data_IF_674504184177
#
_entry.id   IF_674504184177
#
_cell.length_a   1.000
_cell.length_b   1.000
_cell.length_c   1.000
_cell.angle_alpha   90.00
_cell.angle_beta   90.00
_cell.angle_gamma   90.00
#
_symmetry.space_group_name_H-M   'P 1'
#
loop_
_entity.id
_entity.type
_entity.pdbx_description
1 polymer ?
#
# COMPACT_ATOMS: atom_id res chain seq x y z
N UNK A 1 -42.09 -11.62 2.59
CA UNK A 1 -41.23 -11.50 3.43
C UNK A 1 -40.07 -11.66 3.09
N UNK A 2 -39.00 -10.79 2.07
CA UNK A 2 -37.79 -11.64 2.26
C UNK A 2 -36.85 -10.30 3.15
N UNK A 3 -36.11 -11.67 4.39
CA UNK A 3 -35.41 -11.02 5.34
C UNK A 3 -33.85 -11.00 4.26
N UNK A 4 -33.28 -9.99 4.05
CA UNK A 4 -32.65 -9.82 3.75
C UNK A 4 -31.64 -10.24 4.98
N UNK A 5 -31.00 -11.36 5.01
CA UNK A 5 -29.51 -11.93 5.79
C UNK A 5 -28.29 -10.81 5.79
N UNK A 6 -28.14 -9.97 6.48
CA UNK A 6 -27.15 -8.82 6.82
C UNK A 6 -25.90 -10.12 6.63
N UNK A 7 -24.94 -9.65 5.31
CA UNK A 7 -23.44 -10.42 5.28
C UNK A 7 -22.77 -10.46 6.49
N UNK A 8 -22.52 -11.15 7.43
CA UNK A 8 -21.31 -11.20 8.50
C UNK A 8 -19.81 -10.44 8.15
N UNK A 9 -19.61 -11.00 6.25
CA UNK A 9 -18.67 -9.96 5.84
C UNK A 9 -18.66 -8.54 5.79
N UNK A 10 -19.68 -7.90 6.54
CA UNK A 10 -19.67 -6.64 6.25
C UNK A 10 -18.88 -5.61 7.71
N UNK A 11 -18.48 -6.85 8.42
CA UNK A 11 -17.74 -6.12 9.84
C UNK A 11 -16.51 -6.33 9.53
N UNK A 12 -15.71 -6.65 8.21
CA UNK A 12 -14.06 -7.47 8.29
C UNK A 12 -13.67 -6.50 7.79
N UNK A 13 -12.98 -5.95 8.65
CA UNK A 13 -11.89 -4.17 8.09
C UNK A 13 -10.38 -5.06 7.92
N UNK A 14 -10.12 -4.82 6.91
CA UNK A 14 -8.80 -5.22 6.40
C UNK A 14 -7.30 -4.11 5.76
N UNK A 15 -6.74 -3.62 6.25
CA UNK A 15 -6.08 -2.86 5.75
C UNK A 15 -4.68 -3.54 4.77
N UNK A 16 -3.92 -3.44 3.68
CA UNK A 16 -3.57 -3.59 3.34
C UNK A 16 -2.04 -2.50 2.68
N UNK A 17 -1.34 -2.69 3.32
CA UNK A 17 0.18 -1.76 2.70
C UNK A 17 1.11 -2.43 2.02
N UNK A 18 1.45 -1.77 0.60
CA UNK A 18 1.90 -2.50 -0.71
C UNK A 18 2.74 -1.19 -1.05
N UNK A 19 3.81 -1.75 -1.50
CA UNK A 19 5.35 -1.03 -1.94
C UNK A 19 6.00 -1.74 -2.18
N UNK A 20 6.35 -0.43 -3.32
CA UNK A 20 7.33 -1.38 -4.53
C UNK A 20 8.93 -0.40 -4.20
N UNK A 21 10.03 -0.82 -4.94
CA UNK A 21 11.17 -0.24 -4.95
C UNK A 21 10.68 0.52 -6.54
N UNK A 22 11.72 1.96 -6.60
CA UNK A 22 12.27 2.73 -7.73
C UNK A 22 12.46 1.49 -8.98
N UNK A 23 12.85 0.41 -8.49
CA UNK A 23 13.44 -0.59 -9.59
C UNK A 23 12.24 -1.73 -9.97
N UNK A 24 11.23 -1.36 -9.25
CA UNK A 24 9.79 -2.11 -9.54
C UNK A 24 9.77 -3.36 -9.04
N UNK A 25 10.72 -3.57 -7.71
CA UNK A 25 10.66 -4.88 -7.03
C UNK A 25 9.53 -4.57 -6.13
N UNK A 26 8.42 -5.25 -5.82
CA UNK A 26 7.24 -5.43 -4.94
C UNK A 26 8.13 -6.23 -3.84
N UNK A 27 7.77 -5.31 -2.51
CA UNK A 27 8.13 -5.80 -1.58
C UNK A 27 6.65 -6.70 -1.08
N UNK A 28 6.95 -7.48 0.23
CA UNK A 28 5.91 -8.35 0.77
C UNK A 28 4.74 -7.76 1.17
N UNK A 29 3.39 -7.82 1.12
CA UNK A 29 2.35 -6.71 1.57
C UNK A 29 2.61 -6.94 3.23
N UNK A 30 1.86 -6.13 4.10
CA UNK A 30 2.20 -5.76 4.79
C UNK A 30 0.32 -6.18 5.50
N UNK A 31 -0.83 -6.97 5.41
CA UNK A 31 -2.34 -6.93 5.89
C UNK A 31 -2.35 -6.54 7.10
N UNK A 32 -3.31 -5.61 7.91
CA UNK A 32 -3.58 -5.11 8.87
C UNK A 32 -5.23 -5.37 9.38
N UNK A 33 -5.31 -6.33 10.46
CA UNK A 33 -6.40 -6.71 10.84
C UNK A 33 -6.86 -5.72 11.86
N UNK A 34 -8.36 -6.00 12.14
CA UNK A 34 -8.87 -5.06 13.62
C UNK A 34 -8.79 -6.47 14.38
N UNK A 35 -8.52 -5.52 15.69
CA UNK A 35 -8.51 -6.25 16.76
C UNK A 35 -8.12 -5.80 17.95
N UNK A 36 -9.36 -5.94 18.98
CA UNK A 36 -9.40 -5.10 20.45
C UNK A 36 -8.11 -5.36 21.06
N UNK A 37 -7.14 -5.65 21.23
CA UNK A 37 -5.88 -5.69 21.62
C UNK A 37 -5.20 -5.42 20.36
N UNK A 38 -4.65 -4.74 19.99
CA UNK A 38 -3.13 -4.43 18.68
C UNK A 38 -2.05 -4.59 19.67
N UNK A 39 -1.69 -5.47 18.59
CA UNK A 39 -0.28 -5.91 19.21
C UNK A 39 1.16 -4.73 18.52
N UNK A 40 0.96 -4.11 17.24
CA UNK A 40 1.91 -3.40 17.11
C UNK A 40 2.71 -4.64 16.15
N UNK A 41 2.94 -5.53 16.55
CA UNK A 41 3.79 -6.50 16.01
C UNK A 41 3.51 -7.13 14.84
N UNK A 42 4.45 -7.24 13.85
CA UNK A 42 4.70 -7.76 12.50
C UNK A 42 4.81 -9.24 12.65
N UNK A 43 3.99 -10.09 12.66
CA UNK A 43 4.09 -11.26 12.06
C UNK A 43 4.10 -12.11 11.15
N UNK A 44 4.63 -12.85 10.54
CA UNK A 44 4.35 -13.53 9.27
C UNK A 44 3.61 -14.75 8.93
N UNK A 45 2.55 -14.81 7.82
CA UNK A 45 1.66 -15.82 7.53
C UNK A 45 1.29 -16.01 6.24
N UNK A 46 2.82 -16.96 5.70
CA UNK A 46 2.92 -17.03 4.64
C UNK A 46 4.34 -16.84 3.73
N UNK A 47 3.95 -15.53 2.87
CA UNK A 47 4.39 -14.33 1.96
C UNK A 47 3.70 -13.08 2.55
N UNK A 48 3.04 -13.09 3.68
CA UNK A 48 2.09 -11.96 3.74
C UNK A 48 2.59 -11.00 5.30
N UNK A 49 3.14 -9.87 5.62
CA UNK A 49 3.00 -9.67 6.86
C UNK A 49 1.62 -9.30 7.52
N UNK A 50 1.68 -9.71 8.93
CA UNK A 50 0.30 -9.67 9.62
C UNK A 50 0.72 -8.65 10.41
N UNK A 51 -0.33 -7.62 10.93
CA UNK A 51 -0.03 -6.89 12.08
C UNK A 51 -2.08 -7.11 12.55
N UNK A 52 -1.92 -6.85 14.26
CA UNK A 52 -3.40 -6.03 14.10
C UNK A 52 -3.29 -4.60 15.21
N UNK A 53 -4.20 -3.98 14.73
CA UNK A 53 -4.63 -3.01 15.13
C UNK A 53 -6.07 -2.19 15.64
N UNK A 54 -6.39 -1.82 16.50
CA UNK A 54 -8.06 -1.74 17.14
C UNK A 54 -8.69 -1.28 16.29
N UNK A 55 -8.44 -0.24 15.17
CA UNK A 55 -9.33 0.24 13.82
C UNK A 55 -8.74 -0.15 12.78
N UNK A 56 -7.85 -1.46 12.49
CA UNK A 56 -7.20 -1.95 11.17
C UNK A 56 -7.01 -0.39 10.30
N UNK A 57 -5.97 0.13 11.24
CA UNK A 57 -5.20 1.44 10.27
C UNK A 57 -3.82 1.32 10.73
N UNK A 58 -3.18 1.78 9.81
CA UNK A 58 -1.73 2.12 10.28
C UNK A 58 -1.69 3.70 11.40
N UNK A 59 -0.44 3.27 12.56
CA UNK A 59 -0.40 4.46 13.35
C UNK A 59 0.86 3.81 13.14
N UNK A 60 1.68 5.50 13.56
CA UNK A 60 3.55 5.58 13.82
C UNK A 60 4.18 4.47 14.03
N UNK A 61 3.75 3.78 14.97
CA UNK A 61 4.83 2.72 16.01
C UNK A 61 4.69 1.57 14.90
N UNK A 62 3.38 0.91 14.54
CA UNK A 62 3.18 -0.46 13.13
C UNK A 62 4.24 0.77 12.15
N UNK A 63 4.45 1.29 11.84
CA UNK A 63 4.94 2.04 10.59
C UNK A 63 6.68 2.30 10.87
N UNK A 64 6.93 2.38 12.19
CA UNK A 64 8.14 2.18 12.37
C UNK A 64 8.75 0.65 12.55
N UNK A 65 7.52 -0.11 12.86
CA UNK A 65 8.17 -1.70 12.96
C UNK A 65 8.12 -2.03 11.21
N UNK A 66 7.42 -1.77 10.36
CA UNK A 66 7.02 -1.83 9.46
C UNK A 66 8.19 -1.32 8.19
N UNK A 67 9.26 -0.30 8.65
CA UNK A 67 10.65 0.24 8.01
C UNK A 67 11.63 -0.13 8.63
N UNK A 68 11.72 -0.88 9.66
CA UNK A 68 12.51 -1.78 10.61
C UNK A 68 12.24 -2.83 9.61
N UNK A 69 11.68 -4.10 9.44
CA UNK A 69 11.27 -4.75 8.45
C UNK A 69 11.59 -4.91 6.80
N UNK A 70 11.16 -3.86 6.38
CA UNK A 70 11.47 -3.54 4.82
C UNK A 70 12.80 -3.05 4.58
N UNK A 71 13.75 -2.33 5.46
CA UNK A 71 15.13 -2.44 5.61
C UNK A 71 15.78 -2.56 6.66
N UNK A 72 16.05 -3.81 6.21
CA UNK A 72 16.91 -4.54 7.63
C UNK A 72 18.26 -3.67 7.85
N UNK A 73 18.43 -3.47 8.85
CA UNK A 73 19.83 -2.70 9.25
C UNK A 73 20.78 -3.30 8.97
N UNK A 74 20.99 -4.38 8.21
CA UNK A 74 22.23 -5.43 7.67
C UNK A 74 22.65 -5.14 6.51
N UNK A 75 21.55 -4.08 5.75
CA UNK A 75 22.07 -4.09 4.17
C UNK A 75 22.05 -2.19 4.08
N UNK A 76 23.27 -1.75 4.63
CA UNK A 76 23.52 -0.67 4.41
C UNK A 76 23.50 0.29 3.09
N UNK A 77 22.52 0.49 2.10
CA UNK A 77 22.84 0.80 1.04
C UNK A 77 22.87 2.55 0.94
N UNK A 78 23.54 3.10 0.75
CA UNK A 78 23.66 4.80 0.92
C UNK A 78 22.22 5.07 -0.25
N UNK A 79 21.13 6.18 0.41
CA UNK A 79 20.62 6.82 -0.83
C UNK A 79 19.50 6.30 -0.44
N UNK A 80 18.89 5.50 0.67
CA UNK A 80 18.25 5.27 0.68
C UNK A 80 16.36 6.16 0.86
N UNK A 81 15.30 6.07 0.25
CA UNK A 81 14.45 7.31 0.46
C UNK A 81 12.81 6.58 0.61
N UNK A 82 12.07 7.20 1.10
CA UNK A 82 10.61 6.65 1.38
C UNK A 82 9.74 7.60 0.60
N UNK A 83 8.73 7.38 -0.43
CA UNK A 83 8.07 8.39 -0.73
C UNK A 83 6.43 8.04 -0.60
N UNK A 84 5.59 8.48 0.42
CA UNK A 84 4.47 8.33 0.72
C UNK A 84 3.69 9.72 0.84
N UNK A 85 2.34 9.49 0.79
CA UNK A 85 1.61 10.33 0.49
C UNK A 85 1.38 11.33 2.63
N UNK A 86 0.43 12.18 2.49
CA UNK A 86 0.63 13.24 3.68
C UNK A 86 -0.35 12.29 5.04
N UNK A 87 -0.47 11.36 4.57
CA UNK A 87 -1.37 10.89 5.92
C UNK A 87 -0.67 11.27 7.38
N UNK A 88 -1.37 10.99 8.19
CA UNK A 88 -1.00 12.04 9.54
C UNK A 88 -0.24 10.60 9.97
N UNK A 89 -0.57 9.78 9.81
CA UNK A 89 0.56 8.26 10.74
C UNK A 89 2.03 8.60 9.56
N UNK A 90 1.97 8.92 8.47
CA UNK A 90 3.33 8.93 7.84
C UNK A 90 3.95 10.15 7.95
N UNK A 91 3.45 11.51 8.16
CA UNK A 91 4.09 12.79 8.66
C UNK A 91 4.35 12.78 9.48
N UNK A 92 3.90 12.03 10.89
CA UNK A 92 4.21 11.82 12.55
C UNK A 92 5.67 12.00 12.86
N UNK A 93 5.95 12.96 13.91
CA UNK A 93 7.05 13.14 14.71
C UNK A 93 8.16 12.26 14.15
N UNK A 94 7.36 11.08 14.96
CA UNK A 94 7.69 9.53 15.55
C UNK A 94 8.58 8.65 14.23
N UNK A 95 7.91 8.89 12.73
CA UNK A 95 7.99 8.17 11.45
C UNK A 95 9.25 9.23 11.05
N UNK A 96 9.21 10.34 11.56
CA UNK A 96 10.56 11.55 10.48
C UNK A 96 11.24 11.46 12.02
N UNK A 97 11.91 10.70 13.00
CA UNK A 97 12.77 10.46 13.65
C UNK A 97 13.19 9.30 13.26
N UNK A 98 12.49 8.43 13.07
CA UNK A 98 12.60 6.75 12.77
C UNK A 98 13.61 7.30 11.39
N UNK A 99 12.85 7.67 10.29
CA UNK A 99 13.79 7.82 9.27
C UNK A 99 15.07 8.41 9.19
N UNK A 100 15.11 9.76 9.92
CA UNK A 100 16.34 10.51 10.20
C UNK A 100 17.29 9.79 10.89
N UNK A 101 16.96 8.58 11.79
CA UNK A 101 17.80 7.96 12.74
C UNK A 101 18.33 6.80 11.70
N UNK A 102 17.68 6.01 10.75
CA UNK A 102 17.86 5.21 10.09
C UNK A 102 18.43 5.62 8.72
N UNK A 103 18.97 6.97 8.76
CA UNK A 103 19.54 7.92 7.14
C UNK A 103 18.14 6.86 5.80
N UNK A 104 17.17 6.92 6.11
CA UNK A 104 16.15 7.40 5.02
C UNK A 104 15.62 8.34 4.73
N UNK A 105 15.70 9.16 3.51
CA UNK A 105 15.23 10.28 2.96
C UNK A 105 13.92 10.34 3.24
N UNK A 106 13.07 11.18 3.27
CA UNK A 106 11.37 11.34 2.84
C UNK A 106 10.88 12.37 2.57
N UNK A 107 10.14 11.67 1.32
CA UNK A 107 9.47 12.40 0.46
C UNK A 107 8.01 12.54 0.61
N UNK A 108 7.08 14.05 0.96
CA UNK A 108 6.05 13.45 0.73
C UNK A 108 5.13 14.31 0.31
N UNK A 109 4.09 13.11 -0.70
CA UNK A 109 3.72 13.63 -1.30
C UNK A 109 2.69 15.03 -1.18
N UNK A 110 2.16 16.16 -1.56
CA UNK A 110 1.11 16.85 -1.05
C UNK A 110 -0.66 16.61 -1.19
N UNK A 111 -0.97 17.02 -0.32
CA UNK A 111 -2.36 16.66 -0.24
C UNK A 111 -3.23 16.95 -1.73
N UNK A 112 -3.78 15.91 -2.72
CA UNK A 112 -3.94 16.11 -3.85
C UNK A 112 -3.72 16.03 -4.74
N UNK A 113 -2.02 15.99 -4.46
CA UNK A 113 -1.37 15.35 -5.70
C UNK A 113 -1.14 13.69 -5.57
N UNK A 114 -1.84 12.61 -4.89
CA UNK A 114 -1.27 11.47 -5.09
C UNK A 114 -1.77 10.58 -6.53
N UNK A 115 -3.09 11.24 -6.89
CA UNK A 115 -3.08 10.32 -8.61
C UNK A 115 -2.09 10.94 -9.07
N UNK A 116 -1.23 11.88 -9.45
CA UNK A 116 -0.31 11.99 -10.25
C UNK A 116 1.03 11.72 -9.50
N UNK A 117 1.37 11.53 -8.72
CA UNK A 117 2.67 11.40 -8.08
C UNK A 117 2.93 10.12 -7.33
N UNK A 118 2.25 9.73 -7.00
CA UNK A 118 2.01 8.01 -6.45
C UNK A 118 1.53 7.06 -7.10
N UNK A 119 3.15 6.18 -7.60
CA UNK A 119 3.00 5.42 -8.34
C UNK A 119 1.34 4.17 -8.07
N UNK A 120 1.21 3.99 -6.34
CA UNK A 120 0.13 3.34 -6.14
C UNK A 120 -1.22 3.59 -6.61
N UNK A 121 -1.45 4.93 -6.49
CA UNK A 121 -2.67 5.45 -6.95
C UNK A 121 -3.01 5.57 -8.47
N UNK A 122 -1.74 5.81 -9.25
CA UNK A 122 -1.29 5.85 -10.79
C UNK A 122 -2.13 4.76 -11.56
N UNK A 123 -1.69 3.42 -11.02
CA UNK A 123 -2.44 2.23 -11.83
C UNK A 123 -2.03 0.86 -10.79
N UNK A 124 -1.58 0.84 -9.89
CA UNK A 124 -1.05 0.01 -8.75
C UNK A 124 -2.32 -0.79 -8.35
N UNK A 125 -3.33 0.16 -7.20
CA UNK A 125 -3.97 -0.12 -6.60
C UNK A 125 -5.19 -0.54 -7.42
N UNK A 126 -4.82 0.00 -8.61
CA UNK A 126 -6.46 -0.82 -9.43
C UNK A 126 -6.60 -2.35 -9.86
N UNK A 127 -5.19 -2.42 -10.41
CA UNK A 127 -5.53 -3.85 -10.79
C UNK A 127 -5.33 -4.69 -9.27
N UNK A 128 -4.85 -4.25 -8.14
CA UNK A 128 -5.15 -4.80 -6.78
C UNK A 128 -6.19 -5.33 -6.74
N UNK A 129 -7.14 -4.17 -6.30
CA UNK A 129 -7.72 -4.13 -6.22
C UNK A 129 -9.00 -5.12 -6.77
N UNK A 130 -8.85 -5.28 -8.44
CA UNK A 130 -9.55 -6.23 -8.98
C UNK A 130 -9.34 -7.63 -8.71
N UNK A 131 -8.11 -7.47 -8.48
CA UNK A 131 -7.77 -9.25 -8.60
C UNK A 131 -7.93 -9.46 -7.27
N UNK A 132 -8.16 -8.68 -6.28
CA UNK A 132 -8.28 -9.02 -4.65
C UNK A 132 -9.83 -9.50 -4.95
N UNK A 133 -10.71 -8.53 -5.62
CA UNK A 133 -11.95 -8.63 -5.77
C UNK A 133 -12.06 -10.38 -6.20
N UNK A 134 -11.20 -10.43 -7.37
CA UNK A 134 -11.89 -11.61 -7.91
C UNK A 134 -11.64 -12.70 -7.30
N UNK A 135 -10.41 -12.72 -6.49
CA UNK A 135 -10.20 -13.78 -5.81
C UNK A 135 -11.64 -14.06 -4.43
N UNK A 136 -11.91 -13.46 -4.07
CA UNK A 136 -12.72 -12.93 -2.88
C UNK A 136 -14.04 -13.56 -3.62
N UNK A 137 -14.33 -13.14 -4.85
CA UNK A 137 -15.80 -13.18 -5.34
C UNK A 137 -15.70 -14.85 -5.46
N UNK A 138 -14.27 -15.75 -6.08
CA UNK A 138 -13.89 -17.21 -6.94
C UNK A 138 -14.57 -17.51 -5.14
N UNK A 139 -13.57 -17.12 -3.86
CA UNK A 139 -13.84 -17.76 -2.19
C UNK A 139 -15.48 -17.93 -1.86
N UNK A 140 -16.22 -16.27 -2.16
CA UNK A 140 -17.52 -16.64 -1.62
C UNK A 140 -18.22 -17.65 -2.60
N UNK A 141 -18.52 -17.91 -3.87
CA UNK A 141 -19.01 -19.19 -4.44
C UNK A 141 -18.01 -20.32 -4.88
N UNK A 142 -17.56 -20.77 -3.95
CA UNK A 142 -16.84 -21.66 -3.46
C UNK A 142 -17.63 -22.46 -2.84
N UNK A 143 -17.08 -24.39 -1.83
CA UNK A 143 -17.64 -24.70 -0.77
C UNK A 143 -16.64 -24.55 0.06
N UNK A 144 -15.65 -23.48 0.01
CA UNK A 144 -14.97 -23.48 1.49
C UNK A 144 -15.50 -22.18 2.63
N UNK A 145 -16.70 -22.16 1.95
CA UNK A 145 -17.67 -20.90 2.90
C UNK A 145 -18.12 -21.33 3.89
N UNK A 146 -17.51 -21.51 5.44
CA UNK A 146 -18.16 -21.93 6.70
C UNK A 146 -19.15 -21.08 6.83
N UNK A 147 -20.30 -21.89 7.45
CA UNK A 147 -21.63 -21.32 7.90
C UNK A 147 -21.60 -21.17 9.56
N UNK A 148 -22.28 -20.66 10.19
CA UNK A 148 -22.39 -20.96 11.88
C UNK A 148 -23.65 -21.59 11.89
N UNK A 149 -23.99 -21.90 12.88
CA UNK A 149 -25.51 -22.72 13.62
C UNK A 149 -26.35 -22.03 12.40
N UNK A 150 -26.76 -20.72 12.99
CA UNK A 150 -27.59 -19.72 12.46
C UNK A 150 -27.61 -19.75 10.61
N UNK A 151 -26.95 -20.61 10.33
CA UNK A 151 -26.83 -20.17 8.66
C UNK A 151 -26.22 -18.37 8.15
N UNK A 152 -25.32 -17.94 8.56
CA UNK A 152 -24.64 -17.03 8.39
C UNK A 152 -23.29 -17.24 7.94
N UNK A 153 -22.24 -16.92 7.06
CA UNK A 153 -21.04 -16.85 6.53
C UNK A 153 -20.67 -16.73 7.75
N UNK A 154 -19.11 -17.36 7.96
CA UNK A 154 -18.01 -17.20 9.03
C UNK A 154 -17.26 -16.20 8.27
N UNK A 155 -16.27 -15.39 9.02
CA UNK A 155 -15.34 -14.82 8.33
C UNK A 155 -14.38 -15.71 7.94
N UNK A 156 -13.64 -15.02 6.58
CA UNK A 156 -12.47 -15.96 6.45
C UNK A 156 -11.51 -15.83 7.67
N UNK A 157 -10.19 -17.43 7.59
CA UNK A 157 -8.98 -17.00 8.30
C UNK A 157 -8.32 -16.21 8.30
N UNK A 158 -7.40 -15.63 8.60
CA UNK A 158 -6.44 -14.71 8.68
C UNK A 158 -5.37 -15.69 7.59
N UNK A 159 -5.17 -16.78 7.44
CA UNK A 159 -4.53 -17.18 6.79
C UNK A 159 -5.13 -17.43 5.22
N UNK A 160 -6.28 -18.12 5.22
CA UNK A 160 -6.75 -16.75 3.98
C UNK A 160 -6.87 -16.00 3.44
N UNK A 161 -7.14 -15.02 4.32
CA UNK A 161 -6.72 -13.20 3.85
C UNK A 161 -5.64 -12.98 3.20
N UNK A 162 -4.56 -13.83 4.22
CA UNK A 162 -3.09 -13.33 3.83
C UNK A 162 -2.86 -13.87 2.34
N UNK A 163 -3.07 -14.81 2.58
CA UNK A 163 -2.66 -16.04 1.06
C UNK A 163 -3.88 -14.85 0.10
N UNK A 164 -5.01 -13.95 0.11
CA UNK A 164 -5.32 -13.49 -1.23
C UNK A 164 -4.74 -12.10 -1.39
N UNK A 165 -4.47 -11.96 -0.12
CA UNK A 165 -3.21 -10.07 -0.44
C UNK A 165 -2.34 -10.89 -1.09
N UNK A 166 -1.27 -11.89 -0.80
CA UNK A 166 -0.27 -12.10 -1.30
C UNK A 166 -0.68 -12.54 -2.85
N UNK A 167 -1.60 -13.51 -3.41
CA UNK A 167 -1.84 -13.82 -4.45
C UNK A 167 -2.25 -12.66 -5.29
N UNK A 168 -3.15 -11.93 -4.74
CA UNK A 168 -3.46 -10.58 -5.77
C UNK A 168 -2.32 -9.72 -5.68
N UNK A 169 -1.53 -9.40 -4.75
CA UNK A 169 0.12 -8.45 -4.84
C UNK A 169 0.71 -9.40 -5.94
N UNK A 170 1.49 -10.49 -5.92
CA UNK A 170 2.15 -11.06 -6.68
C UNK A 170 2.13 -10.93 -8.15
N UNK A 171 -0.02 -11.05 -8.59
CA UNK A 171 -0.17 -11.27 -9.65
C UNK A 171 -0.41 -10.08 -10.09
N UNK A 172 -0.06 -8.98 -10.22
CA UNK A 172 -0.36 -7.52 -10.63
C UNK A 172 1.17 -7.26 -11.62
N UNK A 173 0.33 -7.16 -12.99
CA UNK A 173 1.77 -7.23 -13.89
C UNK A 173 3.02 -6.26 -14.05
N UNK A 174 4.05 -6.88 -14.03
CA UNK A 174 5.42 -6.33 -13.68
C UNK A 174 4.92 -5.14 -14.85
N UNK A 175 4.88 -4.70 -16.00
CA UNK A 175 4.49 -3.16 -16.84
C UNK A 175 3.45 -2.36 -15.63
N UNK A 176 2.42 -2.65 -15.57
CA UNK A 176 1.74 -1.87 -14.61
C UNK A 176 2.55 -1.39 -13.60
N UNK A 177 3.36 -2.00 -12.78
CA UNK A 177 4.50 -1.43 -12.04
C UNK A 177 5.31 -0.42 -12.48
N UNK A 178 5.99 -0.86 -13.46
CA UNK A 178 7.01 -0.22 -14.54
C UNK A 178 6.86 1.08 -15.14
N UNK A 179 5.28 1.17 -15.61
CA UNK A 179 4.98 2.40 -15.82
C UNK A 179 4.07 3.12 -15.15
N UNK A 180 3.91 2.33 -13.48
CA UNK A 180 3.31 3.19 -12.57
C UNK A 180 4.17 4.21 -12.22
N UNK A 181 5.21 3.92 -12.17
CA UNK A 181 6.56 4.05 -11.45
C UNK A 181 7.32 5.12 -12.32
N UNK A 182 7.24 4.73 -13.55
CA UNK A 182 7.65 6.12 -14.71
C UNK A 182 6.84 7.32 -14.25
N UNK A 183 5.74 7.03 -14.58
CA UNK A 183 4.60 8.13 -14.50
C UNK A 183 4.68 8.70 -13.02
N UNK A 184 5.00 8.61 -12.26
CA UNK A 184 5.05 9.06 -10.78
C UNK A 184 6.39 10.01 -10.71
N UNK A 185 7.26 9.99 -11.71
CA UNK A 185 8.44 10.95 -11.96
C UNK A 185 9.89 10.21 -11.74
N UNK A 186 9.81 8.96 -12.03
CA UNK A 186 10.65 8.36 -11.78
C UNK A 186 11.45 7.92 -13.60
N UNK A 187 10.53 7.90 -14.60
CA UNK A 187 11.04 8.14 -15.47
C UNK A 187 12.42 9.29 -16.28
N UNK A 188 13.29 9.29 -16.39
CA UNK A 188 14.21 9.91 -17.38
C UNK A 188 13.64 10.74 -17.79
N UNK A 189 12.57 10.25 -18.88
CA UNK A 189 12.15 11.48 -19.78
C UNK A 189 10.68 12.11 -18.88
N UNK A 190 10.72 13.42 -18.67
CA UNK A 190 9.54 14.11 -18.20
C UNK A 190 8.26 14.53 -18.15
N UNK A 191 8.41 14.04 -19.85
CA UNK A 191 7.19 13.59 -20.54
C UNK A 191 6.24 12.57 -20.25
N UNK A 192 6.96 11.43 -20.08
CA UNK A 192 6.00 10.00 -19.46
C UNK A 192 5.74 10.39 -17.84
N UNK A 193 6.01 11.28 -17.32
CA UNK A 193 5.54 11.57 -15.60
C UNK A 193 4.03 12.00 -15.89
N UNK A 194 3.29 11.23 -14.89
CA UNK A 194 1.47 11.68 -15.36
C UNK A 194 1.55 13.53 -14.71
N UNK A 195 2.34 14.27 -13.76
CA UNK A 195 1.84 15.56 -13.78
C UNK A 195 2.14 16.15 -14.75
N UNK A 196 3.24 16.33 -15.52
CA UNK A 196 3.87 17.02 -16.99
C UNK A 196 2.99 17.05 -17.84
N UNK A 197 2.11 16.01 -18.29
CA UNK A 197 0.90 16.05 -19.27
C UNK A 197 -0.27 16.72 -18.60
N UNK A 198 -0.49 16.65 -17.21
CA UNK A 198 -1.84 17.52 -16.36
C UNK A 198 -1.96 18.60 -17.17
N UNK A 199 -3.56 19.12 -17.62
CA UNK A 199 -4.11 20.33 -18.14
C UNK A 199 -4.22 21.33 -16.92
N UNK A 200 -3.95 21.01 -15.58
CA UNK A 200 -4.26 22.34 -14.98
C UNK A 200 -2.71 22.03 -14.21
N UNK A 201 -2.04 21.35 -13.66
CA UNK A 201 -0.77 21.76 -13.14
C UNK A 201 0.74 21.60 -14.05
N UNK A 202 0.44 20.84 -15.06
CA UNK A 202 1.63 20.60 -16.09
C UNK A 202 2.13 21.79 -16.42
N UNK A 203 1.93 22.55 -16.62
CA UNK A 203 2.50 24.26 -17.70
C UNK A 203 3.28 24.25 -16.39
N UNK A 204 2.49 24.85 -14.85
CA UNK A 204 3.31 25.51 -14.09
C UNK A 204 4.78 24.21 -13.98
N UNK A 205 3.91 23.01 -13.82
CA UNK A 205 5.14 22.28 -13.39
C UNK A 205 6.41 22.39 -14.69
N UNK A 206 6.33 22.27 -14.78
CA UNK A 206 7.17 22.33 -16.24
C UNK A 206 8.50 23.88 -15.96
N UNK A 207 7.40 25.03 -15.80
CA UNK A 207 8.44 26.29 -15.47
C UNK A 207 8.87 25.74 -14.70
N UNK A 208 8.75 25.26 -13.55
CA UNK A 208 9.02 25.05 -12.12
C UNK A 208 10.59 24.39 -12.18
N UNK A 209 10.16 23.22 -13.28
CA UNK A 209 11.17 22.46 -13.20
C UNK A 209 12.47 22.86 -14.25
N UNK A 210 12.01 23.69 -15.33
CA UNK A 210 13.29 24.25 -16.26
C UNK A 210 13.99 25.01 -15.38
N UNK A 211 13.17 25.99 -14.78
CA UNK A 211 13.69 27.16 -13.43
C UNK A 211 15.29 26.31 -12.30
N UNK A 212 15.10 25.26 -11.97
CA UNK A 212 15.76 24.51 -11.22
C UNK A 212 16.92 23.52 -12.01
N UNK A 213 16.34 23.16 -13.09
CA UNK A 213 17.62 22.26 -13.88
C UNK A 213 18.61 23.40 -14.15
N UNK A 214 18.12 24.70 -14.33
CA UNK A 214 18.96 25.73 -14.71
C UNK A 214 20.13 26.37 -13.58
N UNK A 215 19.51 26.13 -12.34
CA UNK A 215 20.32 26.52 -11.35
C UNK A 215 21.10 24.96 -10.50
N UNK A 216 21.21 23.83 -10.60
CA UNK A 216 21.53 22.76 -10.22
C UNK A 216 22.95 22.65 -11.12
#
# INVERSE_FOLDING_TARGET
MLSSKSTGFASMRVTAVLAVTATGVKLPPLAIWKHKKGSRKIDRVGSTYVAYQPKAGVDSELLCNWIDTVFPCVGQAEGKALVWDSISAHISKTVKAKCAARDIGLCVIPGGLTAYLQAGDIGIYRQFKDRLGAIIDTWKNSDRVEYTRAGNPRPPSIEVVAGWVHEAWKGIDQSVIDNSIAAAGFSPLPDEWFIWRHDVYGRRFQQAWEEEEKVG
#
